data_IF_731590955971
#
_entry.id   IF_731590955971
#
_cell.length_a   1.000
_cell.length_b   1.000
_cell.length_c   1.000
_cell.angle_alpha   90.00
_cell.angle_beta   90.00
_cell.angle_gamma   90.00
#
_symmetry.space_group_name_H-M   'P 1'
#
loop_
_entity.id
_entity.type
_entity.pdbx_description
1 polymer ?
#
# COMPACT_ATOMS: atom_id res chain seq x y z
N UNK A 1 13.89 26.76 17.59
CA UNK A 1 14.99 26.49 16.61
C UNK A 1 14.93 24.79 17.16
N UNK A 2 14.58 24.48 18.17
CA UNK A 2 13.86 23.10 18.73
C UNK A 2 12.54 22.16 18.86
N UNK A 3 12.00 22.88 18.59
CA UNK A 3 10.25 22.46 18.06
C UNK A 3 10.19 22.35 16.69
N UNK A 4 10.76 22.87 15.46
CA UNK A 4 11.16 22.78 14.05
C UNK A 4 11.46 21.09 14.20
N UNK A 5 12.44 20.26 14.64
CA UNK A 5 12.86 19.27 15.06
C UNK A 5 12.03 18.34 15.57
N UNK A 6 11.29 18.55 16.57
CA UNK A 6 10.20 17.56 17.23
C UNK A 6 9.15 17.15 16.13
N UNK A 7 8.86 18.53 15.59
CA UNK A 7 7.54 18.48 15.09
C UNK A 7 7.94 17.75 13.64
N UNK A 8 9.25 17.90 13.13
CA UNK A 8 9.76 16.86 11.91
C UNK A 8 9.74 15.68 12.15
N UNK A 9 9.75 15.19 13.40
CA UNK A 9 10.21 13.87 13.99
C UNK A 9 9.18 13.24 13.97
N UNK A 10 8.08 13.51 15.02
CA UNK A 10 6.43 13.15 14.61
C UNK A 10 6.24 12.69 13.77
N UNK A 11 6.37 13.84 12.34
CA UNK A 11 5.44 13.73 11.27
C UNK A 11 6.45 12.40 10.31
N UNK A 12 7.82 11.91 10.66
CA UNK A 12 8.16 10.59 10.09
C UNK A 12 7.32 9.33 10.46
N UNK A 13 7.29 9.04 9.14
CA UNK A 13 6.19 7.57 8.94
C UNK A 13 7.12 6.79 10.15
N UNK A 14 6.60 6.14 10.96
CA UNK A 14 6.64 5.19 11.68
C UNK A 14 6.76 3.92 10.77
N UNK A 15 7.53 2.70 11.00
CA UNK A 15 7.45 1.65 10.32
C UNK A 15 7.41 0.77 11.33
N UNK A 16 6.14 -0.05 11.41
CA UNK A 16 5.94 -1.19 11.52
C UNK A 16 5.73 -2.82 11.43
N UNK A 17 5.14 -3.50 11.97
CA UNK A 17 4.82 -4.86 11.33
C UNK A 17 3.50 -4.98 10.84
N UNK A 18 2.62 -5.17 9.69
CA UNK A 18 1.88 -5.32 8.88
C UNK A 18 1.69 -6.26 7.57
N UNK A 19 0.86 -5.85 7.02
CA UNK A 19 0.70 -6.37 5.82
C UNK A 19 0.75 -5.53 4.33
N UNK A 20 1.39 -6.33 3.40
CA UNK A 20 0.97 -5.38 1.77
C UNK A 20 0.54 -6.62 1.09
N UNK A 21 -0.36 -6.04 -0.18
CA UNK A 21 -1.22 -6.85 -0.63
C UNK A 21 -0.18 -6.89 -2.43
N UNK A 22 0.51 -8.26 -2.71
CA UNK A 22 0.94 -8.46 -4.11
C UNK A 22 -0.19 -8.63 -5.11
N UNK A 23 0.16 -7.51 -5.84
CA UNK A 23 -1.09 -7.83 -6.93
C UNK A 23 -0.81 -8.51 -8.53
N UNK A 24 0.40 -7.94 -8.69
CA UNK A 24 0.58 -8.75 -9.97
C UNK A 24 2.16 -8.99 -10.03
N UNK A 25 2.54 -10.34 -10.86
CA UNK A 25 3.77 -9.97 -10.71
C UNK A 25 4.29 -10.43 -12.18
N UNK A 26 4.64 -9.79 -13.09
CA UNK A 26 4.74 -9.68 -14.97
C UNK A 26 6.25 -8.90 -15.14
N UNK A 27 6.37 -9.64 -16.47
CA UNK A 27 7.59 -9.44 -17.26
C UNK A 27 7.52 -8.34 -18.15
N UNK A 28 6.01 -8.35 -18.39
CA UNK A 28 5.28 -6.82 -19.43
C UNK A 28 5.60 -5.53 -18.54
N UNK A 29 6.74 -4.88 -18.55
CA UNK A 29 6.39 -3.24 -18.64
C UNK A 29 4.83 -2.36 -18.45
N UNK A 30 4.26 -2.78 -19.82
CA UNK A 30 3.14 -1.95 -20.23
C UNK A 30 1.93 -2.36 -19.29
N UNK A 31 1.80 -3.76 -19.15
CA UNK A 31 0.75 -4.01 -18.53
C UNK A 31 0.81 -3.70 -16.91
N UNK A 32 2.21 -3.82 -16.05
CA UNK A 32 2.23 -3.24 -14.86
C UNK A 32 2.16 -1.69 -15.01
N UNK A 33 2.24 -0.54 -15.63
CA UNK A 33 2.00 0.75 -15.81
C UNK A 33 0.25 0.91 -15.87
N UNK A 34 -0.06 -0.17 -16.59
CA UNK A 34 -1.81 -0.44 -16.61
C UNK A 34 -2.12 -0.19 -15.56
N UNK A 35 -2.12 -1.12 -14.69
CA UNK A 35 -2.49 -1.84 -13.43
C UNK A 35 -2.46 -0.74 -12.35
N UNK A 36 -0.84 -0.22 -12.63
CA UNK A 36 -0.19 1.00 -11.55
C UNK A 36 -1.42 2.26 -11.66
N UNK A 37 -1.70 2.58 -13.12
CA UNK A 37 -2.14 3.77 -12.97
C UNK A 37 -3.96 3.68 -12.36
N UNK A 38 -4.75 2.62 -12.89
CA UNK A 38 -5.78 2.20 -12.45
C UNK A 38 -5.49 2.07 -11.07
N UNK A 39 -4.65 1.52 -10.06
CA UNK A 39 -4.94 1.56 -8.86
C UNK A 39 -4.60 2.90 -8.29
N UNK A 40 -3.61 3.62 -8.77
CA UNK A 40 -3.49 5.27 -8.44
C UNK A 40 -5.16 6.27 -8.69
N UNK A 41 -5.54 5.64 -9.29
CA UNK A 41 -7.02 6.47 -9.90
C UNK A 41 -8.13 6.10 -9.06
N UNK A 42 -8.27 4.29 -9.03
CA UNK A 42 -8.94 4.21 -8.03
C UNK A 42 -9.05 3.87 -6.26
N UNK A 43 -7.65 4.39 -5.85
CA UNK A 43 -7.41 4.32 -4.70
C UNK A 43 -6.31 4.89 -4.04
N UNK A 44 -6.96 6.39 -4.30
CA UNK A 44 -5.54 7.38 -3.98
C UNK A 44 -5.02 7.75 -2.85
N UNK A 45 -6.21 7.05 -1.79
CA UNK A 45 -5.16 6.95 -0.62
C UNK A 45 -4.60 5.89 -0.12
N UNK A 46 -4.14 4.78 -0.86
CA UNK A 46 -3.33 3.59 -0.95
C UNK A 46 -2.18 3.55 -1.68
N UNK A 47 -0.94 3.39 -0.96
CA UNK A 47 0.05 3.78 -1.99
C UNK A 47 0.13 2.05 -2.86
N UNK A 48 0.89 2.57 -4.16
CA UNK A 48 1.13 1.53 -4.74
C UNK A 48 2.47 1.30 -5.11
N UNK A 49 3.91 -0.02 -4.43
CA UNK A 49 5.04 0.20 -4.65
C UNK A 49 5.44 -1.00 -5.87
N UNK A 50 6.29 -0.69 -6.60
CA UNK A 50 6.60 -1.17 -7.83
C UNK A 50 7.78 -1.80 -7.61
N UNK A 51 8.55 -3.09 -7.48
CA UNK A 51 9.60 -3.37 -7.12
C UNK A 51 9.84 -4.43 -8.45
N UNK A 52 11.20 -3.93 -9.22
CA UNK A 52 11.98 -4.24 -10.20
C UNK A 52 13.19 -6.04 -9.87
N UNK A 53 12.67 -6.50 -9.69
CA UNK A 53 13.86 -8.04 -9.69
C UNK A 53 13.44 -8.68 -11.19
N UNK A 54 14.89 -8.27 -11.95
CA UNK A 54 14.87 -9.00 -13.43
C UNK A 54 14.87 -10.58 -13.36
N UNK A 55 14.01 -11.06 -14.36
CA UNK A 55 13.35 -10.44 -15.51
C UNK A 55 11.61 -9.90 -15.08
N UNK A 56 11.29 -9.87 -14.09
CA UNK A 56 10.10 -9.69 -13.45
C UNK A 56 9.71 -8.37 -12.47
N UNK A 57 8.39 -7.63 -12.55
CA UNK A 57 8.05 -6.74 -12.50
C UNK A 57 7.09 -6.94 -10.94
N UNK A 58 7.10 -7.00 -9.72
CA UNK A 58 6.34 -6.84 -8.37
C UNK A 58 5.79 -5.99 -8.40
N UNK A 59 4.25 -5.77 -8.31
CA UNK A 59 3.10 -5.00 -8.11
C UNK A 59 3.00 -5.30 -6.44
N UNK A 60 2.69 -4.20 -5.50
CA UNK A 60 2.73 -4.60 -3.96
C UNK A 60 1.48 -3.43 -3.67
N UNK A 61 0.71 -3.11 -3.19
CA UNK A 61 -0.32 -2.51 -2.91
C UNK A 61 -0.66 -2.45 -1.41
N UNK A 62 -0.52 -0.62 -0.84
CA UNK A 62 -1.22 -0.20 0.40
C UNK A 62 -0.05 -0.70 1.23
N UNK A 63 -0.62 -0.31 2.77
CA UNK A 63 0.16 -0.52 3.96
C UNK A 63 -0.67 -0.45 4.64
N UNK A 64 -0.93 -1.78 5.13
CA UNK A 64 -2.02 -2.39 6.34
C UNK A 64 -1.38 -3.10 7.16
N UNK A 65 -2.08 -2.01 8.62
CA UNK A 65 -1.79 -2.96 9.78
C UNK A 65 -2.35 -4.13 10.23
N UNK A 66 -3.13 -4.05 10.24
CA UNK A 66 -4.56 -5.34 9.99
C UNK A 66 -4.32 -5.90 9.28
N UNK A 67 -4.58 -7.42 9.63
CA UNK A 67 -4.82 -8.46 8.31
C UNK A 67 -6.37 -8.12 7.74
N UNK A 68 -7.06 -8.05 8.95
CA UNK A 68 -8.64 -7.65 8.27
C UNK A 68 -8.88 -6.40 7.36
N UNK A 69 -7.97 -5.55 7.26
CA UNK A 69 -7.99 -3.83 6.77
C UNK A 69 -7.68 -4.97 5.01
N UNK A 70 -6.46 -5.49 5.64
CA UNK A 70 -5.81 -6.07 4.18
C UNK A 70 -6.50 -7.13 3.55
N UNK A 71 -7.25 -7.85 3.49
CA UNK A 71 -8.76 -8.80 3.14
C UNK A 71 -9.53 -7.78 2.58
N UNK A 72 -10.24 -7.09 3.55
CA UNK A 72 -11.59 -6.37 2.84
C UNK A 72 -10.94 -5.36 1.59
N UNK A 73 -9.87 -4.71 1.42
CA UNK A 73 -9.45 -4.40 0.39
C UNK A 73 -9.18 -4.96 -0.58
N UNK A 74 -8.32 -6.57 -0.55
CA UNK A 74 -8.28 -7.41 -1.58
C UNK A 74 -9.43 -7.36 -1.96
N UNK A 75 -10.51 -8.11 -0.97
CA UNK A 75 -11.85 -7.77 -1.72
C UNK A 75 -12.52 -6.79 -2.52
N UNK A 76 -12.16 -5.57 -2.42
CA UNK A 76 -12.51 -4.21 -3.14
C UNK A 76 -11.92 -4.28 -4.59
N UNK A 77 -10.44 -4.73 -4.29
CA UNK A 77 -9.17 -4.98 -5.38
C UNK A 77 -10.47 -5.80 -6.55
N UNK A 78 -10.71 -7.16 -5.71
CA UNK A 78 -11.08 -8.35 -6.88
C UNK A 78 -12.48 -7.52 -7.57
N UNK A 79 -13.61 -6.79 -6.66
CA UNK A 79 -14.42 -6.35 -7.08
C UNK A 79 -14.25 -5.77 -8.46
N UNK A 80 -13.26 -4.92 -8.24
CA UNK A 80 -12.73 -3.40 -9.39
C UNK A 80 -13.03 -3.98 -10.85
N UNK A 81 -12.62 -5.58 -10.77
CA UNK A 81 -11.54 -5.98 -11.93
C UNK A 81 -10.97 -5.62 -12.74
N UNK A 82 -9.56 -5.10 -12.19
CA UNK A 82 -8.68 -4.18 -12.49
C UNK A 82 -7.19 -5.52 -12.38
N UNK A 83 -7.74 -6.28 -11.35
CA UNK A 83 -6.62 -7.62 -11.15
C UNK A 83 -7.47 -9.02 -11.68
N UNK A 84 -7.18 -9.34 -12.82
CA UNK A 84 -7.65 -10.78 -12.88
C UNK A 84 -6.65 -11.68 -12.47
N UNK A 85 -5.87 -12.02 -11.66
CA UNK A 85 -4.91 -12.62 -11.52
C UNK A 85 -5.27 -12.58 -9.60
N UNK A 86 -4.42 -13.71 -9.01
CA UNK A 86 -4.59 -14.03 -7.03
C UNK A 86 -3.58 -12.71 -6.92
N UNK A 87 -4.27 -12.45 -5.93
CA UNK A 87 -3.79 -11.63 -4.41
C UNK A 87 -3.46 -11.91 -3.58
N UNK A 88 -2.46 -11.84 -3.45
CA UNK A 88 -1.26 -12.62 -2.55
C UNK A 88 -1.37 -11.42 -0.59
N UNK A 89 -1.90 -12.12 0.04
CA UNK A 89 -1.84 -11.15 1.51
C UNK A 89 -0.08 -11.63 1.91
N UNK A 90 0.60 -10.49 2.26
CA UNK A 90 2.24 -10.56 2.25
C UNK A 90 2.66 -9.67 4.03
N UNK A 91 3.02 -10.25 4.96
CA UNK A 91 3.24 -9.95 5.83
C UNK A 91 5.03 -9.27 5.57
N UNK A 92 5.07 -8.01 5.72
CA UNK A 92 6.01 -6.94 5.97
C UNK A 92 6.06 -6.21 6.61
N UNK A 93 7.19 -5.24 6.87
CA UNK A 93 7.31 -3.45 7.43
C UNK A 93 6.69 -2.57 6.65
N UNK A 94 5.79 -2.54 7.10
CA UNK A 94 4.67 -1.28 6.54
C UNK A 94 5.16 0.05 6.88
N UNK A 95 4.89 0.89 6.36
CA UNK A 95 4.85 2.45 6.26
C UNK A 95 3.78 3.06 7.28
N UNK A 96 3.77 3.33 8.76
CA UNK A 96 2.64 3.87 9.35
C UNK A 96 2.35 5.31 9.05
N UNK A 97 1.89 6.03 9.28
CA UNK A 97 0.95 7.39 8.75
C UNK A 97 0.99 7.40 10.34
N UNK A 98 1.53 8.27 11.11
CA UNK A 98 0.66 8.77 12.13
C UNK A 98 -0.56 8.89 11.65
N UNK A 99 -1.49 8.45 11.96
CA UNK A 99 -2.95 8.95 11.87
C UNK A 99 -3.10 9.88 12.68
N UNK A 100 -3.79 10.77 12.79
CA UNK A 100 -3.77 11.66 13.73
C UNK A 100 -4.99 10.98 14.07
N UNK A 101 -5.56 10.59 15.39
CA UNK A 101 -6.59 10.08 15.99
C UNK A 101 -7.32 11.83 16.02
N UNK A 102 -7.83 12.03 14.97
CA UNK A 102 -8.92 12.70 15.11
C UNK A 102 -10.09 12.16 15.02
N UNK A 103 -11.06 11.81 16.48
CA UNK A 103 -11.83 10.63 16.75
C UNK A 103 -12.40 10.78 17.61
N UNK A 104 -11.67 11.22 18.77
CA UNK A 104 -11.34 11.07 20.40
C UNK A 104 -11.18 12.88 20.98
N UNK A 105 -12.82 13.20 20.93
CA UNK A 105 -13.29 14.23 21.94
C UNK A 105 -14.17 14.58 21.94
N UNK A 106 -15.11 13.94 22.38
CA UNK A 106 -17.07 14.64 22.90
C UNK A 106 -17.67 14.99 21.86
#
# INVERSE_FOLDING_TARGET
MAEYNEAVAAKKARAAKGYRLMLLTTNDRSQAMSVRSSLIQQFPDHKVYMIFQSPFIKLKFGNFVEKKEAEDVRKQILASGIITGNIYLIPETVEVRPESKLGDEE
#
